data_IF_384579498329
#
_entry.id   IF_384579498329
#
_cell.length_a   1.000
_cell.length_b   1.000
_cell.length_c   1.000
_cell.angle_alpha   90.00
_cell.angle_beta   90.00
_cell.angle_gamma   90.00
#
_symmetry.space_group_name_H-M   'P 1'
#
loop_
_entity.id
_entity.type
_entity.pdbx_description
1 polymer ?
#
# COMPACT_ATOMS: atom_id res chain seq x y z
N UNK A 1 3.50 -43.47 62.56
CA UNK A 1 3.14 -41.78 62.06
C UNK A 1 2.15 -41.74 61.52
N UNK A 2 1.19 -40.72 62.08
CA UNK A 2 -0.13 -40.93 61.84
C UNK A 2 -0.16 -40.82 59.96
N UNK A 3 -1.40 -41.31 59.61
CA UNK A 3 -1.67 -40.90 58.30
C UNK A 3 -1.84 -39.43 57.35
N UNK A 4 -1.98 -38.69 58.52
CA UNK A 4 -2.39 -37.24 58.09
C UNK A 4 -0.43 -36.56 57.71
N UNK A 5 0.21 -37.18 59.18
CA UNK A 5 1.81 -36.78 58.71
C UNK A 5 2.42 -37.24 57.53
N UNK A 6 2.18 -38.64 57.11
CA UNK A 6 2.61 -38.58 55.81
C UNK A 6 2.34 -38.18 54.34
N UNK A 7 0.83 -37.87 54.93
CA UNK A 7 0.64 -36.62 53.06
C UNK A 7 1.15 -35.37 53.66
N UNK A 8 1.48 -35.10 54.79
CA UNK A 8 1.95 -33.84 55.21
C UNK A 8 3.43 -33.67 54.48
N UNK A 9 4.25 -34.51 54.75
CA UNK A 9 5.68 -34.59 54.66
C UNK A 9 5.84 -34.95 53.31
N UNK A 10 5.29 -36.01 52.53
CA UNK A 10 5.83 -37.06 51.61
C UNK A 10 5.06 -36.66 50.36
N UNK A 11 3.46 -36.42 50.76
CA UNK A 11 2.65 -35.79 49.37
C UNK A 11 2.73 -34.31 48.74
N UNK A 12 2.51 -33.64 49.51
CA UNK A 12 2.79 -32.43 49.36
C UNK A 12 4.36 -31.85 48.57
N UNK A 13 5.28 -31.97 49.13
CA UNK A 13 6.75 -31.73 48.51
C UNK A 13 6.77 -32.34 47.09
N UNK A 14 6.42 -33.71 46.93
CA UNK A 14 6.40 -34.31 45.96
C UNK A 14 5.35 -33.33 44.72
N UNK A 15 3.81 -33.05 44.93
CA UNK A 15 3.51 -32.54 43.94
C UNK A 15 3.81 -31.02 43.78
N UNK A 16 4.59 -29.80 44.43
CA UNK A 16 5.33 -29.03 44.54
C UNK A 16 6.07 -29.74 43.38
N UNK A 17 7.13 -30.87 43.60
CA UNK A 17 7.98 -31.12 42.66
C UNK A 17 7.67 -31.11 41.21
N UNK A 18 6.71 -32.05 41.28
CA UNK A 18 5.93 -31.99 39.94
C UNK A 18 5.74 -31.01 39.65
N UNK A 19 5.01 -30.00 40.09
CA UNK A 19 4.69 -28.76 39.14
C UNK A 19 5.83 -27.74 39.06
N UNK A 20 6.72 -28.01 39.71
CA UNK A 20 8.15 -27.25 39.03
C UNK A 20 8.70 -27.66 38.12
N UNK A 21 8.29 -29.32 38.31
CA UNK A 21 9.12 -29.70 36.84
C UNK A 21 8.07 -29.23 35.59
N UNK A 22 7.09 -30.00 35.95
CA UNK A 22 6.25 -29.33 34.62
C UNK A 22 6.46 -28.09 33.82
N UNK A 23 6.46 -26.90 34.50
CA UNK A 23 6.55 -25.52 34.57
C UNK A 23 8.03 -25.16 34.03
N UNK A 24 9.08 -25.96 34.51
CA UNK A 24 10.41 -25.87 33.81
C UNK A 24 10.42 -26.35 32.32
N UNK A 25 9.67 -27.20 32.09
CA UNK A 25 9.27 -28.14 31.14
C UNK A 25 8.66 -26.93 29.79
N UNK A 26 7.50 -26.22 30.61
CA UNK A 26 6.50 -25.77 29.44
C UNK A 26 7.32 -24.53 28.96
N UNK A 27 8.24 -23.51 30.05
CA UNK A 27 9.10 -22.79 30.13
C UNK A 27 9.71 -23.08 29.15
N UNK A 28 10.89 -23.57 28.73
CA UNK A 28 11.81 -24.54 28.32
C UNK A 28 10.67 -24.80 26.92
N UNK A 29 9.98 -25.30 26.09
CA UNK A 29 9.29 -25.75 25.38
C UNK A 29 8.85 -24.12 24.44
N UNK A 30 8.05 -23.20 25.58
CA UNK A 30 8.03 -21.98 25.23
C UNK A 30 8.84 -20.99 24.52
N UNK A 31 10.06 -21.58 25.95
CA UNK A 31 11.38 -20.58 25.13
C UNK A 31 11.43 -21.25 23.80
N UNK A 32 11.63 -22.27 23.69
CA UNK A 32 12.63 -22.61 22.61
C UNK A 32 11.58 -22.47 21.31
N UNK A 33 10.40 -22.63 21.27
CA UNK A 33 9.45 -21.71 20.27
C UNK A 33 9.74 -20.76 20.13
N UNK A 34 10.02 -19.80 21.04
CA UNK A 34 9.95 -18.15 20.73
C UNK A 34 11.36 -18.16 19.87
N UNK A 35 12.24 -18.94 20.26
CA UNK A 35 13.86 -19.12 19.51
C UNK A 35 13.88 -19.44 17.89
N UNK A 36 13.14 -20.48 17.88
CA UNK A 36 12.62 -20.88 16.73
C UNK A 36 11.78 -19.82 15.62
N UNK A 37 10.85 -19.05 16.19
CA UNK A 37 9.82 -18.08 15.49
C UNK A 37 11.22 -16.84 15.01
N UNK A 38 12.13 -16.41 16.47
CA UNK A 38 12.94 -15.37 16.14
C UNK A 38 14.06 -15.89 15.02
N UNK A 39 14.61 -16.63 14.97
CA UNK A 39 15.68 -17.42 14.44
C UNK A 39 15.85 -17.79 13.29
N UNK A 40 14.99 -18.04 12.95
CA UNK A 40 13.96 -18.65 11.02
C UNK A 40 14.17 -17.35 10.49
N UNK A 41 14.08 -15.99 11.12
CA UNK A 41 14.59 -14.73 10.36
C UNK A 41 16.34 -14.43 9.95
N UNK A 42 16.98 -15.00 10.77
CA UNK A 42 18.23 -15.31 10.75
C UNK A 42 18.79 -16.16 9.48
N UNK A 43 18.43 -17.32 9.32
CA UNK A 43 18.81 -17.66 8.17
C UNK A 43 17.59 -17.15 6.92
N UNK A 44 18.02 -16.82 5.97
CA UNK A 44 17.09 -15.86 4.86
C UNK A 44 16.99 -16.94 3.75
N UNK A 45 16.74 -18.34 4.16
CA UNK A 45 16.44 -19.60 3.27
C UNK A 45 15.06 -19.74 3.26
N UNK A 46 14.08 -18.61 3.78
CA UNK A 46 12.50 -19.41 3.85
C UNK A 46 11.43 -18.29 3.22
N UNK A 47 12.19 -17.19 2.68
CA UNK A 47 11.23 -15.93 1.87
C UNK A 47 10.65 -16.66 1.19
N UNK A 48 9.19 -16.74 1.27
CA UNK A 48 8.69 -17.10 -0.24
C UNK A 48 9.23 -16.28 -1.60
N UNK A 49 10.33 -16.26 -2.29
CA UNK A 49 10.44 -15.77 -3.23
C UNK A 49 9.50 -15.10 -4.35
N UNK A 50 8.50 -13.81 -3.58
CA UNK A 50 7.36 -13.36 -4.30
C UNK A 50 8.28 -12.51 -5.98
N UNK A 51 8.35 -12.94 -7.34
CA UNK A 51 8.45 -12.39 -8.23
C UNK A 51 8.83 -11.06 -8.66
N UNK A 52 9.92 -10.90 -7.93
CA UNK A 52 10.04 -9.54 -8.73
C UNK A 52 9.94 -9.27 -10.37
N UNK A 53 8.23 -8.49 -10.32
CA UNK A 53 8.27 -7.46 -11.60
C UNK A 53 8.92 -6.36 -11.55
N UNK A 54 10.54 -7.34 -12.68
CA UNK A 54 11.15 -6.40 -12.96
C UNK A 54 9.97 -5.44 -14.24
N UNK A 55 9.73 -4.29 -13.87
CA UNK A 55 9.63 -2.90 -14.73
C UNK A 55 11.06 -3.23 -16.08
N UNK A 56 10.87 -4.03 -16.65
CA UNK A 56 11.36 -3.87 -18.05
C UNK A 56 11.07 -2.77 -18.71
N UNK A 57 11.52 -1.42 -18.28
CA UNK A 57 11.46 -0.25 -19.20
C UNK A 57 12.99 -0.80 -20.03
N UNK A 58 12.12 -0.84 -21.30
CA UNK A 58 12.75 -0.93 -22.72
C UNK A 58 12.78 0.36 -23.54
N UNK A 59 14.11 0.52 -23.25
CA UNK A 59 15.10 1.62 -23.95
C UNK A 59 15.58 1.18 -25.04
N UNK A 60 14.47 0.56 -25.95
CA UNK A 60 14.71 0.12 -27.70
C UNK A 60 14.37 1.24 -28.22
N UNK A 61 15.09 2.38 -28.13
CA UNK A 61 15.36 3.71 -29.48
C UNK A 61 16.31 3.72 -29.38
N UNK A 62 17.21 3.34 -30.77
CA UNK A 62 18.50 3.93 -31.34
C UNK A 62 19.35 3.47 -31.30
N UNK A 63 19.41 1.95 -32.29
CA UNK A 63 20.49 1.58 -32.58
C UNK A 63 20.44 0.97 -34.25
N UNK A 64 20.27 2.05 -35.39
CA UNK A 64 20.55 2.00 -36.48
C UNK A 64 21.01 2.62 -37.33
N UNK A 65 22.35 3.00 -37.28
CA UNK A 65 23.25 3.77 -38.05
C UNK A 65 24.34 3.37 -37.94
N UNK A 66 24.92 2.01 -38.22
CA UNK A 66 26.69 2.48 -38.44
C UNK A 66 26.91 0.83 -39.91
N UNK A 67 26.65 1.41 -40.99
CA UNK A 67 27.35 0.88 -42.75
C UNK A 67 27.67 2.14 -43.20
N UNK A 68 28.92 2.71 -43.34
CA UNK A 68 29.38 3.23 -44.52
C UNK A 68 31.14 3.03 -44.18
N UNK A 69 31.85 2.31 -44.87
CA UNK A 69 33.11 2.34 -45.61
C UNK A 69 33.75 3.03 -45.32
N UNK A 70 35.44 3.47 -45.03
CA UNK A 70 36.49 3.20 -45.18
C UNK A 70 37.13 4.72 -46.41
N UNK A 71 37.42 5.78 -46.02
CA UNK A 71 38.64 5.80 -46.98
C UNK A 71 39.84 6.82 -46.04
N UNK A 72 40.84 6.43 -46.90
CA UNK A 72 42.27 6.27 -45.96
C UNK A 72 42.72 8.11 -46.19
N UNK A 73 44.21 8.17 -45.23
CA UNK A 73 45.17 9.05 -45.28
C UNK A 73 45.15 10.48 -45.82
N UNK A 74 45.25 11.34 -44.96
CA UNK A 74 46.70 12.21 -45.18
C UNK A 74 47.05 13.19 -43.88
N UNK A 75 48.59 13.41 -43.66
CA UNK A 75 48.75 13.77 -42.43
C UNK A 75 48.60 15.37 -43.23
N UNK A 76 48.54 16.07 -41.79
CA UNK A 76 48.68 17.58 -41.43
C UNK A 76 48.98 17.86 -39.93
N UNK A 77 50.10 17.88 -39.73
CA UNK A 77 50.12 18.60 -38.54
C UNK A 77 49.63 20.04 -38.27
N UNK A 78 48.61 20.49 -37.19
CA UNK A 78 48.21 22.24 -36.53
C UNK A 78 47.75 21.29 -35.44
N UNK A 79 48.57 22.31 -34.68
CA UNK A 79 48.60 22.43 -33.05
C UNK A 79 46.81 23.17 -32.58
N UNK A 80 46.08 22.69 -31.98
CA UNK A 80 45.22 23.04 -31.44
C UNK A 80 44.80 22.72 -30.12
N UNK A 81 44.92 23.42 -28.66
CA UNK A 81 44.48 23.79 -27.58
C UNK A 81 43.26 22.73 -26.79
N UNK A 82 43.68 22.01 -26.39
CA UNK A 82 42.53 21.00 -25.28
C UNK A 82 41.56 21.74 -24.81
N UNK A 83 40.31 21.90 -24.99
CA UNK A 83 38.97 22.10 -24.17
C UNK A 83 38.87 20.96 -23.31
N UNK A 84 38.75 21.04 -22.25
CA UNK A 84 38.68 20.23 -20.93
C UNK A 84 36.52 19.86 -21.24
N UNK A 85 36.40 19.42 -21.95
CA UNK A 85 34.62 18.76 -21.74
C UNK A 85 34.96 17.34 -21.35
N UNK A 86 34.94 17.02 -20.11
CA UNK A 86 35.47 16.21 -19.23
C UNK A 86 34.35 14.79 -19.46
N UNK A 87 34.43 14.24 -20.67
CA UNK A 87 34.01 13.18 -21.19
C UNK A 87 34.18 11.67 -20.47
N UNK A 88 33.36 11.42 -19.18
CA UNK A 88 33.32 10.38 -18.24
C UNK A 88 34.13 8.71 -18.95
N UNK A 89 34.98 8.56 -18.25
CA UNK A 89 35.63 7.62 -18.95
C UNK A 89 35.12 6.55 -18.78
N UNK A 90 34.98 5.20 -19.51
CA UNK A 90 34.65 3.78 -18.90
C UNK A 90 35.25 3.46 -17.93
N UNK A 91 36.51 3.76 -17.11
CA UNK A 91 36.98 3.56 -16.22
C UNK A 91 35.98 4.14 -14.84
N UNK A 92 35.80 5.37 -15.09
CA UNK A 92 34.93 6.06 -14.07
C UNK A 92 34.05 5.44 -13.98
N UNK A 93 33.09 5.44 -14.94
CA UNK A 93 31.35 4.55 -15.04
C UNK A 93 31.23 3.62 -14.17
N UNK A 94 32.78 2.46 -14.44
CA UNK A 94 32.60 0.92 -13.99
C UNK A 94 33.03 1.73 -11.89
N UNK A 95 33.72 2.12 -12.37
CA UNK A 95 33.67 2.58 -10.66
C UNK A 95 32.88 3.42 -10.04
N UNK A 96 32.06 4.19 -10.27
CA UNK A 96 30.99 4.48 -9.70
C UNK A 96 29.63 3.55 -9.70
N UNK A 97 29.32 2.87 -11.11
CA UNK A 97 29.01 1.50 -10.35
C UNK A 97 28.90 0.58 -9.64
N UNK A 98 30.18 0.08 -9.08
CA UNK A 98 30.60 -0.17 -8.43
C UNK A 98 30.65 0.16 -6.69
N UNK A 99 30.74 1.53 -6.93
CA UNK A 99 30.40 2.64 -5.30
C UNK A 99 29.24 2.17 -5.16
N UNK A 100 28.28 2.24 -5.81
CA UNK A 100 26.76 2.47 -5.90
C UNK A 100 26.59 0.93 -5.58
N UNK A 101 26.28 0.02 -6.08
CA UNK A 101 26.63 -1.63 -5.46
C UNK A 101 27.10 -2.08 -4.68
N UNK A 102 28.30 -1.45 -4.01
CA UNK A 102 28.47 -1.27 -2.55
C UNK A 102 27.62 -0.12 -1.72
N UNK A 103 27.58 0.64 -1.78
CA UNK A 103 26.70 1.45 -1.15
C UNK A 103 25.03 0.52 -0.79
N UNK A 104 24.34 0.09 -1.81
CA UNK A 104 23.27 -0.72 -1.89
C UNK A 104 22.94 -1.94 -1.14
N UNK A 105 24.89 -2.76 -1.15
CA UNK A 105 24.44 -3.82 -0.52
C UNK A 105 25.39 -3.45 1.28
N UNK A 106 25.81 -2.51 1.62
CA UNK A 106 25.92 -1.72 2.88
C UNK A 106 24.33 -1.33 3.31
N UNK A 107 23.34 -0.80 2.66
CA UNK A 107 22.28 -0.19 2.88
C UNK A 107 21.17 -1.60 3.64
N UNK A 108 21.44 -2.77 2.56
CA UNK A 108 20.69 -3.83 2.40
C UNK A 108 21.06 -4.75 3.74
N UNK A 109 22.37 -4.47 3.99
CA UNK A 109 22.98 -5.17 5.35
C UNK A 109 22.80 -4.91 6.80
N UNK A 110 22.52 -3.38 6.84
CA UNK A 110 22.44 -2.27 7.71
C UNK A 110 20.69 -2.55 8.07
N UNK A 111 19.88 -2.94 7.25
CA UNK A 111 17.96 -3.04 7.21
C UNK A 111 18.12 -4.24 7.67
N UNK A 112 18.71 -5.69 7.37
CA UNK A 112 18.97 -7.04 8.18
C UNK A 112 19.08 -7.02 9.61
N UNK A 113 20.86 -5.78 9.63
CA UNK A 113 21.07 -5.81 11.03
C UNK A 113 19.74 -5.20 12.17
N UNK A 114 19.45 -4.10 11.61
CA UNK A 114 18.18 -3.66 12.41
C UNK A 114 16.89 -3.96 12.39
N UNK A 115 16.67 -5.27 11.50
CA UNK A 115 15.57 -6.20 11.37
C UNK A 115 15.80 -7.51 12.57
N UNK A 116 16.94 -7.52 12.51
CA UNK A 116 17.06 -8.97 13.56
C UNK A 116 17.77 -8.59 15.08
N UNK A 117 17.83 -6.94 15.36
CA UNK A 117 17.96 -5.84 16.55
C UNK A 117 16.75 -6.15 17.13
N UNK A 118 15.36 -5.55 16.64
CA UNK A 118 14.03 -5.34 16.60
C UNK A 118 13.65 -7.29 17.31
N UNK A 119 14.08 -8.06 16.44
CA UNK A 119 13.47 -9.39 16.75
C UNK A 119 14.25 -10.14 17.63
N UNK A 120 15.08 -9.30 18.16
CA UNK A 120 15.97 -10.18 19.39
C UNK A 120 15.18 -9.92 20.33
N UNK A 121 15.15 -8.46 20.69
CA UNK A 121 14.25 -7.25 21.72
C UNK A 121 12.98 -7.95 22.16
N UNK A 122 12.00 -7.99 20.49
CA UNK A 122 10.69 -8.67 21.02
C UNK A 122 10.49 -9.65 21.47
N UNK A 123 11.78 -10.93 21.08
CA UNK A 123 11.69 -12.06 21.86
C UNK A 123 12.32 -12.43 22.91
N UNK A 124 13.29 -11.69 23.25
CA UNK A 124 13.18 -11.29 25.12
C UNK A 124 12.05 -10.55 26.04
N UNK A 125 11.29 -9.81 25.44
CA UNK A 125 10.07 -9.24 25.93
C UNK A 125 9.42 -10.59 26.33
N UNK A 126 8.83 -11.05 25.22
CA UNK A 126 7.98 -12.57 25.09
C UNK A 126 8.69 -13.65 26.27
N UNK A 127 9.85 -13.91 25.89
CA UNK A 127 10.12 -14.54 26.83
C UNK A 127 10.35 -14.21 28.51
N UNK A 128 10.30 -12.62 28.83
CA UNK A 128 10.18 -11.99 30.01
C UNK A 128 8.71 -12.05 30.21
N UNK A 129 7.94 -12.04 29.67
CA UNK A 129 6.09 -12.38 30.04
C UNK A 129 6.10 -13.72 30.23
N UNK A 130 6.27 -14.73 29.24
CA UNK A 130 6.27 -16.14 29.56
C UNK A 130 6.51 -16.40 30.71
N UNK A 131 8.18 -16.01 31.16
CA UNK A 131 8.81 -16.32 32.59
C UNK A 131 7.64 -16.20 33.67
N UNK A 132 7.06 -14.34 33.72
CA UNK A 132 6.41 -14.16 34.67
C UNK A 132 5.07 -14.91 34.86
N UNK A 133 4.50 -15.46 33.67
CA UNK A 133 3.36 -16.20 33.94
C UNK A 133 3.46 -17.38 34.17
N UNK A 134 4.10 -18.07 33.84
CA UNK A 134 4.65 -19.26 34.33
C UNK A 134 5.34 -19.12 36.03
N UNK A 135 6.21 -18.25 36.15
CA UNK A 135 5.96 -17.83 37.71
C UNK A 135 5.01 -17.46 38.71
N UNK A 136 4.05 -16.81 38.44
CA UNK A 136 2.68 -16.80 38.99
C UNK A 136 2.29 -17.77 38.91
N UNK A 137 2.15 -18.73 37.88
CA UNK A 137 1.04 -19.86 37.82
C UNK A 137 1.50 -21.20 38.75
N UNK A 138 2.86 -21.16 39.14
CA UNK A 138 3.53 -22.15 40.01
C UNK A 138 3.60 -21.38 41.36
N UNK A 139 3.63 -20.18 41.98
CA UNK A 139 3.14 -19.57 42.94
C UNK A 139 2.22 -20.09 43.42
N UNK A 140 1.17 -19.60 42.45
CA UNK A 140 -0.46 -20.15 42.87
C UNK A 140 -0.69 -21.09 43.52
N UNK A 141 0.03 -22.38 42.46
CA UNK A 141 -0.30 -23.65 42.45
C UNK A 141 0.57 -24.19 43.58
N UNK A 142 1.69 -23.85 44.10
CA UNK A 142 2.22 -23.79 45.47
C UNK A 142 1.59 -23.60 46.57
N UNK A 143 0.88 -22.45 46.47
CA UNK A 143 0.07 -21.61 47.59
C UNK A 143 -1.14 -22.59 48.00
N UNK A 144 -1.64 -22.74 47.16
CA UNK A 144 -2.80 -24.42 46.77
C UNK A 144 -2.90 -25.19 47.52
N UNK A 145 -1.55 -26.18 47.33
CA UNK A 145 -0.97 -27.23 47.90
C UNK A 145 -0.71 -27.18 49.41
N UNK A 146 0.30 -25.66 49.89
CA UNK A 146 -0.14 -25.76 51.48
C UNK A 146 -1.01 -25.04 52.36
N UNK A 147 -2.58 -25.02 51.53
CA UNK A 147 -3.45 -25.09 52.11
C UNK A 147 -3.69 -23.16 52.08
N UNK A 148 -3.43 -22.96 51.22
CA UNK A 148 -3.92 -20.99 51.50
C UNK A 148 -4.66 -21.09 50.40
N UNK A 149 -5.44 -19.99 50.79
CA UNK A 149 -7.12 -19.75 49.80
C UNK A 149 -6.36 -19.03 48.49
N UNK A 150 -6.42 -19.71 47.03
CA UNK A 150 -5.72 -18.65 46.00
C UNK A 150 -7.61 -18.08 45.42
N UNK A 151 -8.36 -18.56 45.96
CA UNK A 151 -9.52 -17.49 45.15
C UNK A 151 -9.44 -16.17 45.17
N UNK A 152 -9.02 -15.45 45.95
CA UNK A 152 -8.77 -13.93 45.95
C UNK A 152 -7.86 -13.72 45.08
N UNK A 153 -6.65 -14.07 44.85
CA UNK A 153 -5.48 -13.74 43.51
C UNK A 153 -6.25 -14.18 42.65
N UNK A 154 -7.09 -15.53 42.09
CA UNK A 154 -7.74 -15.57 41.18
C UNK A 154 -8.34 -14.57 40.73
N UNK A 155 -9.83 -13.95 41.49
CA UNK A 155 -10.36 -13.26 41.24
C UNK A 155 -9.48 -12.12 40.69
N UNK A 156 -8.51 -11.64 41.75
CA UNK A 156 -7.43 -10.32 41.08
C UNK A 156 -7.12 -10.21 40.01
N UNK A 157 -6.39 -11.18 39.51
CA UNK A 157 -6.08 -11.26 38.58
C UNK A 157 -7.21 -11.42 36.99
N UNK A 158 -8.17 -12.02 37.57
CA UNK A 158 -9.23 -12.23 36.37
C UNK A 158 -9.72 -10.68 36.32
N UNK A 159 -9.70 -9.21 37.09
CA UNK A 159 -9.87 -8.38 36.90
C UNK A 159 -8.22 -7.55 36.20
N UNK A 160 -7.50 -7.92 36.68
CA UNK A 160 -6.42 -7.80 35.61
C UNK A 160 -6.47 -8.28 34.09
N UNK A 161 -7.02 -9.16 33.89
CA UNK A 161 -7.14 -9.71 32.52
C UNK A 161 -7.82 -9.00 32.06
N UNK A 162 -9.11 -8.58 32.34
CA UNK A 162 -10.15 -7.98 31.76
C UNK A 162 -9.58 -6.31 31.30
N UNK A 163 -8.71 -5.85 32.54
CA UNK A 163 -8.53 -4.44 31.73
C UNK A 163 -7.21 -4.78 30.57
N UNK A 164 -6.26 -5.53 30.85
CA UNK A 164 -5.81 -6.07 29.59
C UNK A 164 -6.43 -6.69 28.43
N UNK A 165 -7.18 -6.96 28.78
CA UNK A 165 -8.21 -7.49 27.26
C UNK A 165 -8.83 -5.62 26.61
N UNK A 166 -9.33 -5.27 27.38
CA UNK A 166 -9.85 -3.73 26.73
C UNK A 166 -8.88 -3.25 26.66
N UNK A 167 -7.20 -3.09 26.95
CA UNK A 167 -6.54 -2.44 26.74
C UNK A 167 -6.13 -2.94 24.94
N UNK A 168 -5.97 -4.10 24.75
CA UNK A 168 -5.72 -5.22 23.64
C UNK A 168 -6.58 -5.06 22.63
N UNK A 169 -7.67 -4.74 22.59
CA UNK A 169 -9.31 -5.07 21.97
C UNK A 169 -8.76 -4.61 20.73
N UNK A 170 -8.00 -3.11 20.27
CA UNK A 170 -7.78 -2.84 18.91
C UNK A 170 -7.15 -3.36 18.24
N UNK A 171 -6.16 -4.04 18.89
CA UNK A 171 -5.01 -5.24 18.40
C UNK A 171 -5.88 -6.11 17.71
N UNK A 172 -6.26 -6.70 18.28
CA UNK A 172 -7.09 -8.23 18.27
C UNK A 172 -8.68 -7.57 16.94
N UNK A 173 -9.16 -6.27 17.18
CA UNK A 173 -9.45 -6.32 16.00
C UNK A 173 -8.82 -5.79 14.68
N UNK A 174 -7.37 -4.84 14.52
CA UNK A 174 -6.69 -4.77 13.37
C UNK A 174 -6.60 -6.61 12.89
N UNK A 175 -6.06 -7.71 13.71
CA UNK A 175 -5.95 -8.91 13.19
C UNK A 175 -6.77 -9.43 12.39
N UNK A 176 -8.22 -9.46 13.10
CA UNK A 176 -9.10 -9.74 12.41
C UNK A 176 -9.71 -9.25 11.31
N UNK A 177 -9.51 -8.07 11.05
CA UNK A 177 -10.21 -7.40 10.32
C UNK A 177 -8.90 -7.74 9.21
N UNK A 178 -7.75 -7.82 8.76
CA UNK A 178 -6.86 -8.13 8.20
C UNK A 178 -6.76 -9.38 7.97
N UNK A 179 -7.65 -10.63 8.78
CA UNK A 179 -7.25 -11.78 8.32
C UNK A 179 -8.36 -12.35 7.12
N UNK A 180 -9.68 -11.58 7.47
CA UNK A 180 -11.19 -11.10 6.77
C UNK A 180 -10.98 -10.45 5.56
N UNK A 181 -10.20 -9.31 5.04
CA UNK A 181 -9.44 -8.67 4.04
C UNK A 181 -8.88 -9.58 3.03
N UNK A 182 -8.41 -10.03 3.34
CA UNK A 182 -7.32 -11.40 3.07
C UNK A 182 -8.25 -12.51 2.26
N UNK A 183 -9.10 -13.22 3.53
CA UNK A 183 -9.69 -14.20 2.92
C UNK A 183 -11.20 -14.00 2.10
N UNK A 184 -11.58 -12.43 2.09
CA UNK A 184 -12.21 -12.08 1.38
C UNK A 184 -12.20 -11.71 -0.07
N UNK A 185 -10.72 -11.87 -0.30
CA UNK A 185 -10.26 -11.09 -1.31
C UNK A 185 -10.33 -9.77 -1.68
N UNK A 186 -11.02 -8.59 -0.39
CA UNK A 186 -11.40 -7.22 -1.04
C UNK A 186 -10.37 -6.57 -1.67
N UNK A 187 -8.97 -6.20 -2.13
CA UNK A 187 -7.97 -6.16 -2.68
C UNK A 187 -6.45 -6.94 -2.40
N UNK A 188 -5.90 -6.44 -3.59
CA UNK A 188 -4.46 -7.27 -3.39
C UNK A 188 -3.70 -6.12 -3.67
N UNK A 189 -2.16 -6.44 -3.63
CA UNK A 189 -0.87 -5.46 -4.09
C UNK A 189 -0.72 -5.17 -5.28
N UNK A 190 -0.98 -4.18 -5.89
CA UNK A 190 -1.07 -3.28 -6.92
C UNK A 190 -2.67 -2.51 -7.27
N UNK A 191 -3.24 -2.91 -6.64
CA UNK A 191 -4.52 -2.25 -6.41
C UNK A 191 -4.82 -1.07 -6.09
N UNK A 192 -5.60 -0.73 -6.78
CA UNK A 192 -5.72 1.59 -6.52
C UNK A 192 -7.05 0.63 -5.55
N UNK A 193 -6.95 1.58 -4.71
CA UNK A 193 -8.03 1.19 -3.35
C UNK A 193 -8.19 2.23 -2.44
N UNK A 194 -9.22 2.99 -2.47
CA UNK A 194 -9.58 4.29 -1.25
C UNK A 194 -10.49 3.26 -0.06
N UNK A 195 -9.45 3.70 0.90
CA UNK A 195 -9.82 3.04 2.46
C UNK A 195 -10.51 4.14 3.60
N UNK A 196 -10.94 4.78 2.66
CA UNK A 196 -11.10 6.69 3.57
C UNK A 196 -10.86 7.67 3.91
N UNK A 197 -9.63 7.23 4.87
CA UNK A 197 -8.80 8.43 5.22
C UNK A 197 -7.54 8.46 3.72
N UNK A 198 -7.49 7.11 3.01
CA UNK A 198 -6.38 7.56 2.53
C UNK A 198 -6.65 6.25 0.95
N UNK A 199 -6.27 6.82 -0.37
CA UNK A 199 -6.31 6.40 -1.73
C UNK A 199 -4.92 6.39 -2.13
N UNK A 200 -4.71 5.00 -2.97
CA UNK A 200 -3.58 5.06 -3.73
C UNK A 200 -3.90 3.57 -4.03
N UNK A 201 -2.44 3.09 -4.27
CA UNK A 201 -2.17 1.90 -4.93
C UNK A 201 -1.34 0.86 -3.55
N UNK A 202 -2.06 -0.34 -3.39
CA UNK A 202 -1.55 -0.65 -2.34
C UNK A 202 -0.07 -1.23 -2.32
N UNK A 203 0.72 -1.23 -2.17
CA UNK A 203 2.32 -1.70 -1.97
C UNK A 203 2.24 -2.89 -0.78
N UNK A 204 1.90 -3.12 0.36
CA UNK A 204 1.76 -4.44 0.53
C UNK A 204 0.77 -4.42 1.66
N UNK A 205 -0.09 -6.13 1.78
CA UNK A 205 -1.02 -6.40 2.47
C UNK A 205 -0.33 -7.39 3.91
N UNK A 206 -0.96 -6.76 5.15
CA UNK A 206 -0.13 -7.44 6.07
C UNK A 206 -1.39 -7.72 6.98
N UNK A 207 -1.56 -8.70 8.28
CA UNK A 207 -2.52 -8.90 9.43
C UNK A 207 -2.80 -7.71 9.78
N UNK A 208 -1.91 -6.94 10.24
CA UNK A 208 -2.45 -5.56 11.31
C UNK A 208 -2.40 -4.52 10.05
N UNK A 209 -1.64 -3.88 9.35
CA UNK A 209 -1.44 -3.13 8.61
C UNK A 209 -1.36 -3.06 6.78
N UNK A 210 -2.47 -2.41 6.59
CA UNK A 210 -2.15 -2.24 5.06
C UNK A 210 -1.11 -0.94 4.63
N UNK A 211 0.10 -1.22 3.29
CA UNK A 211 0.66 0.29 2.93
C UNK A 211 -0.22 0.44 1.68
N UNK A 212 -0.32 1.35 1.21
CA UNK A 212 -0.55 2.51 -0.09
C UNK A 212 0.05 3.17 -0.42
N UNK A 213 0.59 3.50 -1.50
CA UNK A 213 0.92 4.88 -1.92
C UNK A 213 -0.42 5.60 -2.82
N UNK A 214 -0.40 6.93 -2.54
CA UNK A 214 -1.08 7.97 -3.13
C UNK A 214 -0.27 8.22 -4.64
N UNK A 215 -1.26 9.18 -5.02
CA UNK A 215 -0.38 9.96 -6.44
C UNK A 215 0.91 11.20 -6.12
N UNK A 216 1.08 11.42 -4.86
CA UNK A 216 2.20 11.98 -4.38
C UNK A 216 3.29 11.63 -3.97
N UNK A 217 3.04 10.10 -3.97
CA UNK A 217 4.39 9.39 -3.59
C UNK A 217 4.29 9.04 -1.86
N UNK A 218 3.20 9.80 -1.02
CA UNK A 218 3.10 9.45 -0.09
C UNK A 218 2.83 7.81 0.36
N UNK A 219 3.68 7.29 1.39
CA UNK A 219 3.78 6.11 1.94
C UNK A 219 2.41 5.87 3.28
N UNK A 220 1.10 5.46 3.19
CA UNK A 220 0.11 5.61 4.39
C UNK A 220 0.03 4.10 4.63
N UNK A 221 0.47 4.08 6.06
CA UNK A 221 0.04 2.96 6.84
C UNK A 221 -1.11 2.35 7.48
N UNK A 222 -2.32 2.54 7.10
CA UNK A 222 -3.39 2.11 7.38
C UNK A 222 -3.39 1.01 8.01
N UNK A 223 -4.72 0.89 9.73
CA UNK A 223 -4.45 -0.18 10.44
C UNK A 223 -5.84 -0.64 10.01
N UNK A 224 -5.43 -2.01 10.16
CA UNK A 224 -6.62 -2.90 9.24
C UNK A 224 -8.01 -2.73 10.24
N UNK A 225 -8.66 -2.47 11.29
CA UNK A 225 -9.30 -2.34 12.27
C UNK A 225 -9.97 -0.76 12.41
N UNK A 226 -9.24 0.12 11.26
CA UNK A 226 -9.92 1.40 11.39
C UNK A 226 -10.14 1.44 10.12
N UNK A 227 -9.83 0.55 8.88
CA UNK A 227 -10.60 0.70 7.84
C UNK A 227 -12.00 0.19 7.90
N UNK A 228 -13.14 1.00 7.43
CA UNK A 228 -14.66 0.38 7.60
C UNK A 228 -15.12 0.04 6.17
N UNK A 229 -14.57 0.90 5.40
CA UNK A 229 -15.24 0.67 3.81
C UNK A 229 -14.08 0.46 3.00
N UNK A 230 -13.86 -0.41 2.10
CA UNK A 230 -13.19 -0.44 0.79
C UNK A 230 -13.84 -0.34 -0.64
N UNK A 231 -13.20 0.82 -1.28
CA UNK A 231 -13.19 0.90 -2.82
C UNK A 231 -12.52 0.94 -3.15
N UNK A 232 -12.33 -0.54 -4.01
CA UNK A 232 -11.69 -1.55 -5.37
C UNK A 232 -11.82 -0.65 -6.07
N UNK A 233 -10.61 0.03 -7.25
CA UNK A 233 -10.73 0.75 -8.65
C UNK A 233 -10.63 -0.06 -9.35
N UNK A 234 -9.69 -1.37 -9.12
CA UNK A 234 -9.23 -2.39 -9.69
C UNK A 234 -9.58 -3.76 -9.97
N UNK A 235 -10.71 -3.88 -9.32
CA UNK A 235 -10.98 -5.12 -9.48
C UNK A 235 -12.31 -5.44 -10.49
N UNK A 236 -12.44 -6.35 -11.06
CA UNK A 236 -12.91 -6.88 -12.47
C UNK A 236 -12.76 -5.81 -14.05
N UNK A 237 -13.65 -4.56 -13.63
CA UNK A 237 -13.94 -3.34 -14.59
C UNK A 237 -14.00 -1.92 -14.12
N UNK A 238 -13.26 -1.06 -14.70
CA UNK A 238 -13.11 0.23 -14.29
C UNK A 238 -14.62 1.10 -15.51
N UNK A 239 -15.12 2.02 -14.42
CA UNK A 239 -15.92 2.81 -15.26
C UNK A 239 -15.25 4.36 -15.41
N UNK A 240 -15.34 5.05 -17.22
CA UNK A 240 -14.99 6.08 -17.23
C UNK A 240 -15.69 6.76 -17.02
N UNK A 241 -15.63 7.72 -16.03
CA UNK A 241 -16.99 9.16 -15.36
C UNK A 241 -16.21 10.12 -16.57
N UNK A 242 -17.48 11.09 -16.89
CA UNK A 242 -17.57 12.37 -17.96
C UNK A 242 -18.45 13.09 -17.40
N UNK A 243 -17.90 14.71 -17.06
CA UNK A 243 -18.60 15.34 -16.84
C UNK A 243 -18.31 16.48 -17.19
N UNK A 244 -18.62 17.15 -18.89
CA UNK A 244 -18.26 18.09 -19.16
C UNK A 244 -19.20 19.27 -19.25
N UNK A 245 -18.69 20.43 -18.59
CA UNK A 245 -19.83 21.73 -18.65
C UNK A 245 -19.52 22.51 -19.77
N UNK A 246 -20.73 22.96 -20.06
CA UNK A 246 -21.01 23.31 -21.31
C UNK A 246 -22.09 24.83 -21.16
N UNK A 247 -21.46 25.62 -22.18
CA UNK A 247 -22.54 26.71 -21.71
C UNK A 247 -23.96 26.92 -21.88
N UNK A 248 -24.71 27.60 -21.23
CA UNK A 248 -26.30 28.04 -21.35
C UNK A 248 -26.45 28.10 -23.21
N UNK A 249 -25.68 28.79 -23.62
CA UNK A 249 -26.08 29.08 -24.54
C UNK A 249 -25.58 28.28 -26.19
N UNK A 250 -25.48 27.17 -25.45
CA UNK A 250 -25.09 26.27 -26.24
C UNK A 250 -26.29 24.93 -26.68
N UNK A 251 -26.68 24.87 -28.00
CA UNK A 251 -28.19 23.80 -27.99
C UNK A 251 -27.50 22.70 -27.49
N UNK A 252 -28.36 21.48 -26.15
CA UNK A 252 -28.42 20.60 -25.45
C UNK A 252 -28.69 19.36 -26.99
N UNK A 253 -29.72 19.37 -27.54
CA UNK A 253 -29.58 17.81 -28.70
C UNK A 253 -28.03 18.09 -29.41
N UNK A 254 -27.47 19.40 -30.08
CA UNK A 254 -26.76 19.41 -30.65
C UNK A 254 -25.11 19.36 -30.03
N UNK A 255 -24.96 19.35 -28.87
CA UNK A 255 -23.90 19.38 -27.95
C UNK A 255 -23.68 17.70 -27.13
N UNK A 256 -24.79 16.79 -27.48
CA UNK A 256 -25.29 15.48 -27.14
C UNK A 256 -24.54 14.94 -28.15
N UNK A 257 -25.47 15.38 -29.66
CA UNK A 257 -25.46 14.34 -30.93
C UNK A 257 -23.55 14.94 -31.02
N UNK A 258 -22.87 15.78 -31.23
CA UNK A 258 -21.35 15.59 -30.81
C UNK A 258 -20.71 14.74 -30.21
N UNK A 259 -21.13 15.18 -28.61
CA UNK A 259 -20.23 14.03 -27.90
C UNK A 259 -20.12 12.85 -27.65
N UNK A 260 -21.48 12.50 -28.37
CA UNK A 260 -21.88 10.71 -28.24
C UNK A 260 -20.78 10.54 -29.44
N UNK A 261 -21.38 11.37 -30.39
CA UNK A 261 -20.84 10.53 -31.95
C UNK A 261 -18.89 10.72 -31.81
N UNK A 262 -18.64 11.57 -31.22
CA UNK A 262 -16.91 11.56 -31.25
C UNK A 262 -16.71 10.31 -30.09
N UNK A 263 -17.59 10.09 -29.08
CA UNK A 263 -16.84 9.32 -28.21
C UNK A 263 -16.56 7.94 -28.82
N UNK A 264 -17.89 7.79 -29.64
CA UNK A 264 -18.26 6.50 -30.21
C UNK A 264 -17.19 6.22 -31.24
N UNK A 265 -16.60 7.20 -32.23
CA UNK A 265 -15.36 7.49 -33.08
C UNK A 265 -14.20 6.92 -32.70
N UNK A 266 -14.33 7.90 -31.10
CA UNK A 266 -12.81 7.67 -30.62
C UNK A 266 -12.97 6.00 -29.93
N UNK A 267 -14.11 5.34 -29.53
CA UNK A 267 -13.75 4.39 -28.85
C UNK A 267 -13.56 3.65 -30.05
N UNK A 268 -13.49 3.60 -31.31
CA UNK A 268 -12.78 2.56 -32.89
C UNK A 268 -11.30 2.79 -32.69
N UNK A 269 -10.29 3.77 -32.16
CA UNK A 269 -8.99 4.05 -32.46
C UNK A 269 -8.42 3.64 -31.10
N UNK A 270 -7.25 3.32 -31.26
CA UNK A 270 -6.58 3.60 -30.44
C UNK A 270 -6.09 4.71 -29.57
N UNK A 271 -5.58 5.42 -28.68
CA UNK A 271 -5.77 3.86 -27.00
C UNK A 271 -7.10 3.41 -27.15
N UNK A 272 -8.06 3.95 -27.13
CA UNK A 272 -9.55 3.89 -26.30
C UNK A 272 -9.74 2.36 -26.43
N UNK A 273 -9.52 2.11 -28.22
CA UNK A 273 -10.30 0.82 -28.34
C UNK A 273 -9.61 -0.35 -27.66
N UNK A 274 -8.52 -0.45 -27.03
CA UNK A 274 -7.58 -1.08 -26.42
C UNK A 274 -8.02 -1.20 -24.68
N UNK A 275 -8.43 -0.25 -24.40
CA UNK A 275 -9.14 0.14 -23.02
C UNK A 275 -10.42 -0.17 -22.75
N UNK A 276 -11.51 -0.01 -23.74
CA UNK A 276 -12.83 -0.32 -23.54
C UNK A 276 -13.31 -1.49 -23.38
N UNK A 277 -14.26 -1.84 -22.15
CA UNK A 277 -15.39 -3.54 -22.81
C UNK A 277 -16.36 -2.89 -23.35
N UNK A 278 -16.93 -1.98 -22.95
CA UNK A 278 -18.64 -1.46 -23.53
C UNK A 278 -18.19 0.01 -23.74
N UNK A 279 -18.62 0.03 -24.99
CA UNK A 279 -18.94 1.59 -25.57
C UNK A 279 -19.47 2.49 -24.88
N UNK A 280 -18.63 3.86 -25.10
CA UNK A 280 -19.57 4.69 -24.44
C UNK A 280 -20.96 5.26 -24.37
N UNK A 281 -22.00 4.95 -23.31
CA UNK A 281 -22.91 5.70 -23.51
C UNK A 281 -23.43 6.87 -22.72
N UNK A 282 -23.75 7.74 -23.65
CA UNK A 282 -24.69 9.25 -22.93
C UNK A 282 -25.52 9.21 -22.27
N UNK A 283 -25.57 9.76 -20.85
CA UNK A 283 -26.63 9.55 -19.90
C UNK A 283 -27.53 11.06 -19.89
N UNK A 284 -27.08 12.29 -20.63
CA UNK A 284 -27.88 13.39 -20.86
C UNK A 284 -27.35 14.53 -19.67
N UNK A 285 -27.78 15.31 -19.68
CA UNK A 285 -27.96 16.41 -19.12
C UNK A 285 -27.74 16.06 -17.23
N UNK A 286 -27.04 16.37 -16.55
CA UNK A 286 -26.74 15.59 -15.13
C UNK A 286 -27.14 16.66 -14.30
N UNK A 287 -26.50 17.75 -14.73
CA UNK A 287 -26.60 19.16 -13.55
C UNK A 287 -27.15 20.42 -14.87
N UNK A 288 -27.98 21.06 -13.75
CA UNK A 288 -27.69 22.99 -14.22
C UNK A 288 -26.98 23.82 -12.71
N UNK A 289 -26.19 24.23 -13.44
CA UNK A 289 -25.42 24.59 -12.13
C UNK A 289 -25.64 26.39 -12.49
N UNK A 290 -25.28 27.26 -12.00
CA UNK A 290 -25.39 29.18 -11.92
C UNK A 290 -24.92 29.06 -13.51
N UNK A 291 -23.86 29.06 -13.73
CA UNK A 291 -23.43 29.08 -15.27
C UNK A 291 -22.85 28.63 -16.54
N UNK A 292 -23.94 26.99 -15.96
CA UNK A 292 -23.34 26.14 -16.72
C UNK A 292 -24.41 25.18 -16.87
N UNK A 293 -24.59 24.05 -17.51
CA UNK A 293 -25.19 22.48 -17.41
C UNK A 293 -24.08 21.81 -18.00
N UNK A 294 -24.20 20.35 -17.14
CA UNK A 294 -22.99 19.44 -17.29
C UNK A 294 -23.97 18.13 -18.42
N UNK A 295 -23.05 17.60 -18.98
CA UNK A 295 -23.31 17.10 -19.88
C UNK A 295 -22.65 15.49 -19.27
N UNK A 296 -23.46 14.22 -18.88
CA UNK A 296 -22.76 12.80 -18.14
C UNK A 296 -22.78 11.74 -19.44
N UNK A 297 -21.41 11.33 -19.26
CA UNK A 297 -21.32 10.13 -20.45
C UNK A 297 -20.58 9.04 -19.53
N UNK A 298 -20.33 8.14 -19.40
CA UNK A 298 -20.00 6.68 -18.67
C UNK A 298 -18.98 5.94 -20.14
N UNK A 299 -18.11 5.38 -19.93
CA UNK A 299 -17.91 4.23 -20.36
C UNK A 299 -17.36 3.21 -19.40
N UNK A 300 -17.66 1.54 -20.09
CA UNK A 300 -16.68 0.66 -18.75
C UNK A 300 -15.71 -0.23 -19.64
N UNK A 301 -14.42 0.19 -18.75
CA UNK A 301 -13.04 0.30 -19.29
C UNK A 301 -12.58 -1.51 -18.48
N UNK A 302 -11.54 -1.44 -19.11
CA UNK A 302 -10.92 -2.42 -18.50
C UNK A 302 -9.68 -2.10 -16.91
N UNK A 303 -10.24 -2.31 -16.04
CA UNK A 303 -9.41 -2.29 -14.63
C UNK A 303 -8.25 -1.36 -14.89
N UNK A 304 -8.03 -0.22 -13.76
CA UNK A 304 -6.95 1.00 -14.24
C UNK A 304 -7.29 1.71 -15.29
N UNK A 305 -7.66 1.21 -16.34
CA UNK A 305 -7.74 2.09 -17.86
C UNK A 305 -8.84 3.32 -17.75
N UNK A 306 -9.85 3.35 -16.98
CA UNK A 306 -10.67 4.36 -16.50
C UNK A 306 -10.45 6.00 -16.64
N UNK A 307 -9.09 6.42 -15.74
CA UNK A 307 -8.92 7.90 -16.13
C UNK A 307 -7.72 7.80 -17.10
N UNK A 308 -7.40 7.16 -18.07
CA UNK A 308 -6.70 6.83 -19.58
C UNK A 308 -7.82 7.67 -20.20
N UNK A 309 -8.83 6.70 -20.30
CA UNK A 309 -9.63 6.76 -20.85
C UNK A 309 -10.52 8.18 -21.02
N UNK A 310 -10.56 8.14 -19.39
CA UNK A 310 -11.34 9.84 -19.68
C UNK A 310 -10.96 11.04 -19.97
N UNK A 311 -9.14 10.73 -19.30
CA UNK A 311 -8.62 12.04 -20.28
C UNK A 311 -8.45 12.28 -21.56
N UNK A 312 -8.42 10.82 -22.29
CA UNK A 312 -8.19 11.49 -23.94
C UNK A 312 -9.92 11.22 -24.43
N UNK A 313 -11.07 10.55 -24.15
CA UNK A 313 -12.40 11.46 -24.65
C UNK A 313 -12.72 12.62 -24.24
N UNK A 314 -12.19 13.08 -22.91
CA UNK A 314 -12.75 14.59 -22.51
C UNK A 314 -11.43 15.39 -23.61
N UNK A 315 -10.32 14.98 -23.99
CA UNK A 315 -9.79 15.96 -24.97
C UNK A 315 -10.54 16.02 -26.49
N UNK A 316 -10.90 14.96 -26.68
CA UNK A 316 -11.42 14.72 -28.28
C UNK A 316 -12.96 15.46 -27.96
N UNK A 317 -13.53 15.13 -27.08
CA UNK A 317 -14.83 16.04 -27.30
C UNK A 317 -14.61 17.75 -26.83
N UNK A 318 -13.85 17.86 -26.44
CA UNK A 318 -13.36 19.04 -26.60
C UNK A 318 -12.99 19.72 -28.07
N UNK A 319 -12.01 19.14 -28.75
CA UNK A 319 -11.81 19.79 -29.51
C UNK A 319 -13.03 19.17 -30.54
N UNK A 320 -13.90 18.38 -30.54
CA UNK A 320 -14.93 18.45 -31.59
C UNK A 320 -15.95 19.56 -31.27
N UNK A 321 -16.00 19.72 -30.08
CA UNK A 321 -17.08 21.26 -29.46
C UNK A 321 -16.25 22.20 -29.99
N UNK A 322 -15.17 22.48 -29.71
CA UNK A 322 -14.67 23.91 -30.56
C UNK A 322 -14.47 23.89 -32.02
N UNK A 323 -14.78 22.56 -32.91
CA UNK A 323 -15.01 22.93 -34.38
C UNK A 323 -16.61 23.01 -34.40
N UNK A 324 -17.51 22.19 -34.05
CA UNK A 324 -18.87 22.62 -33.71
C UNK A 324 -19.12 24.12 -33.49
N UNK A 325 -18.69 24.22 -32.67
CA UNK A 325 -19.06 25.90 -31.87
C UNK A 325 -19.57 26.04 -31.08
N UNK A 326 -19.74 24.85 -30.78
CA UNK A 326 -20.15 24.74 -29.15
C UNK A 326 -19.50 24.91 -27.83
N UNK A 327 -19.95 26.80 -27.34
CA UNK A 327 -19.35 27.41 -26.64
C UNK A 327 -18.86 26.66 -25.18
N UNK A 328 -17.76 26.73 -24.45
CA UNK A 328 -17.57 26.57 -23.28
C UNK A 328 -18.16 27.45 -22.12
N UNK A 329 -18.18 27.02 -20.56
CA UNK A 329 -18.56 28.04 -19.61
C UNK A 329 -17.43 29.12 -19.64
N UNK A 330 -17.75 30.29 -20.01
CA UNK A 330 -16.74 31.21 -20.22
C UNK A 330 -15.68 31.17 -20.96
N UNK A 331 -15.77 31.13 -22.41
CA UNK A 331 -14.58 31.11 -23.19
C UNK A 331 -14.10 32.23 -22.90
N UNK A 332 -14.12 33.28 -22.67
CA UNK A 332 -13.22 34.41 -22.82
C UNK A 332 -12.85 34.82 -21.47
N UNK A 333 -13.10 34.04 -20.29
CA UNK A 333 -12.84 33.70 -18.76
C UNK A 333 -14.45 34.53 -18.42
N UNK A 334 -13.99 34.54 -17.02
CA UNK A 334 -15.53 35.59 -15.97
C UNK A 334 -15.29 36.58 -16.45
N UNK A 335 -16.31 37.52 -16.68
CA UNK A 335 -16.62 38.70 -16.85
C UNK A 335 -16.27 39.56 -15.29
N UNK A 336 -15.47 40.23 -15.13
CA UNK A 336 -14.81 41.27 -13.74
C UNK A 336 -15.66 42.00 -14.16
N UNK A 337 -17.14 41.87 -13.46
CA UNK A 337 -17.82 43.29 -13.12
C UNK A 337 -16.91 44.49 -12.32
N UNK A 338 -16.80 45.28 -12.11
CA UNK A 338 -16.28 46.39 -11.26
C UNK A 338 -17.10 46.46 -10.34
N UNK A 339 -16.67 46.10 -9.29
CA UNK A 339 -17.24 46.43 -8.12
C UNK A 339 -17.52 47.59 -7.95
N UNK A 340 -18.88 48.14 -8.39
CA UNK A 340 -19.23 49.56 -8.54
C UNK A 340 -19.35 50.26 -6.91
N UNK A 341 -18.16 50.94 -6.74
CA UNK A 341 -17.60 51.51 -5.33
C UNK A 341 -19.72 52.28 -5.02
N UNK A 342 -20.11 51.80 -3.77
CA UNK A 342 -20.63 51.97 -2.78
C UNK A 342 -20.39 53.54 -2.16
N UNK A 343 -20.86 54.68 -3.13
CA UNK A 343 -20.82 55.79 -2.54
C UNK A 343 -21.76 55.95 -1.41
N UNK A 344 -20.99 56.11 0.18
CA UNK A 344 -21.73 56.16 1.20
C UNK A 344 -22.43 57.51 1.38
N UNK A 345 -23.46 58.07 0.52
CA UNK A 345 -24.20 59.64 1.09
C UNK A 345 -24.70 59.73 2.94
#
# INVERSE_FOLDING_TARGET
MSPATQAWLVEKPVMIAVYLVLALVIRWALHRGIDSLTSSSKNGTGALRWPRLRTRVDTDATADASSTRGLRADDRDDDVTADESGGLTAASLKNANRRRTAESARNERRRIERRAQRMATIGSVLKSLVSFIVLVWVALQTLAIIGVNVAPFIASAGIVGVALGFGAQTLVRDFLSGLFMLFEDQYGVGDWVDLGEAEGTVEHVGLRITSLRDLHGTLWYCRNGDIQRVGNYSQDFGVAFLEIPVSYSADVDRACAVAIETAKQAAGQEPIRSHIISGPELQGVNELGADSWSLRMTAVTHANMQWATERELRRRIRNAFDAAGIAAPYPEGLPVTPMRAMSVE
#
